data_IF_052658999664
#
_entry.id   IF_052658999664
#
_cell.length_a   1.000
_cell.length_b   1.000
_cell.length_c   1.000
_cell.angle_alpha   90.00
_cell.angle_beta   90.00
_cell.angle_gamma   90.00
#
_symmetry.space_group_name_H-M   'P 1'
#
loop_
_entity.id
_entity.type
_entity.pdbx_description
1 polymer ?
#
# COMPACT_ATOMS: atom_id res chain seq x y z
N UNK A 1 18.79 15.84 14.52
CA UNK A 1 18.12 15.79 15.75
C UNK A 1 18.40 15.94 17.05
N UNK A 2 19.60 14.88 17.63
CA UNK A 2 20.69 15.29 18.62
C UNK A 2 20.91 16.37 18.36
N UNK A 3 21.62 17.10 17.48
CA UNK A 3 21.87 18.42 16.91
C UNK A 3 20.81 19.38 17.50
N UNK A 4 19.64 19.33 17.37
CA UNK A 4 18.17 19.89 17.83
C UNK A 4 18.41 19.95 19.36
N UNK A 5 18.57 18.97 20.07
CA UNK A 5 18.51 19.07 21.14
C UNK A 5 19.67 19.78 22.24
N UNK A 6 20.80 19.20 21.64
CA UNK A 6 21.98 19.95 21.64
C UNK A 6 22.60 21.36 21.65
N UNK A 7 21.64 21.85 20.79
CA UNK A 7 21.26 23.30 20.90
C UNK A 7 20.15 24.20 21.83
N UNK A 8 19.24 23.31 22.05
CA UNK A 8 18.74 23.85 22.69
C UNK A 8 18.94 23.92 24.48
N UNK A 9 20.28 22.90 24.89
CA UNK A 9 20.94 22.93 26.12
C UNK A 9 21.85 23.94 25.66
N UNK A 10 22.60 24.28 24.61
CA UNK A 10 23.29 25.73 24.62
C UNK A 10 22.32 26.90 24.70
N UNK A 11 21.53 26.79 24.20
CA UNK A 11 20.45 28.36 24.25
C UNK A 11 20.35 28.33 25.48
N UNK A 12 19.76 27.49 25.79
CA UNK A 12 19.13 27.36 27.63
C UNK A 12 20.51 28.18 29.12
N UNK A 13 21.31 27.50 28.82
CA UNK A 13 23.09 27.52 29.46
C UNK A 13 23.21 29.36 28.83
N UNK A 14 22.99 29.88 27.65
CA UNK A 14 22.86 31.28 27.23
C UNK A 14 22.11 32.14 28.24
N UNK A 15 20.95 31.77 28.20
CA UNK A 15 19.84 32.29 28.98
C UNK A 15 20.63 32.69 30.69
N UNK A 16 20.64 31.10 30.95
CA UNK A 16 21.32 30.87 32.65
C UNK A 16 22.55 32.32 32.98
N UNK A 17 23.15 32.14 32.25
CA UNK A 17 24.20 33.54 31.79
C UNK A 17 23.93 35.01 31.94
N UNK A 18 22.58 35.22 31.26
CA UNK A 18 21.95 36.46 31.69
C UNK A 18 21.28 36.52 33.22
N UNK A 19 21.25 35.34 33.61
CA UNK A 19 20.10 35.23 34.94
C UNK A 19 21.46 35.25 35.88
N UNK A 20 22.71 34.94 35.88
CA UNK A 20 23.91 35.17 36.40
C UNK A 20 24.64 36.20 36.75
N UNK A 21 24.53 37.11 35.23
CA UNK A 21 24.86 38.20 35.09
C UNK A 21 23.91 39.19 36.15
N UNK A 22 23.10 38.96 36.50
CA UNK A 22 21.72 39.43 37.08
C UNK A 22 21.84 39.33 38.58
N UNK A 23 23.01 37.96 38.70
CA UNK A 23 23.19 37.79 40.57
C UNK A 23 21.73 37.13 40.94
N UNK A 24 21.12 35.99 40.36
CA UNK A 24 19.85 35.44 40.45
C UNK A 24 20.51 33.84 40.26
N UNK A 25 21.82 33.40 39.94
CA UNK A 25 22.22 32.15 40.04
C UNK A 25 23.54 32.19 39.94
N UNK A 26 24.62 31.51 40.52
CA UNK A 26 25.98 31.15 40.15
C UNK A 26 26.29 30.98 38.28
N UNK A 27 27.34 31.44 38.15
CA UNK A 27 28.03 31.68 36.76
C UNK A 27 28.15 30.31 35.96
N UNK A 28 28.30 28.76 36.64
CA UNK A 28 28.96 27.98 36.64
C UNK A 28 27.64 27.02 36.35
N UNK A 29 26.31 27.44 36.45
CA UNK A 29 25.41 26.81 36.42
C UNK A 29 24.71 26.41 35.27
N UNK A 30 24.88 27.98 33.66
CA UNK A 30 24.53 27.74 32.78
C UNK A 30 25.66 26.32 32.21
N UNK A 31 27.05 27.00 31.85
CA UNK A 31 28.21 25.89 31.49
C UNK A 31 27.85 24.23 32.06
N UNK A 32 27.40 23.97 33.47
CA UNK A 32 27.00 22.94 34.22
C UNK A 32 25.70 21.97 32.91
N UNK A 33 24.84 22.89 32.79
CA UNK A 33 23.77 22.53 32.08
C UNK A 33 23.97 21.70 31.25
N UNK A 34 24.96 22.77 30.16
CA UNK A 34 25.35 22.48 28.53
C UNK A 34 26.31 21.30 28.80
N UNK A 35 27.21 21.70 29.53
CA UNK A 35 27.93 19.75 29.79
C UNK A 35 27.25 18.72 30.04
N UNK A 36 26.60 18.66 30.83
CA UNK A 36 25.34 17.47 31.09
C UNK A 36 24.75 17.08 29.90
N UNK A 37 23.85 18.20 28.99
CA UNK A 37 23.00 18.07 28.10
C UNK A 37 24.31 17.43 26.86
N UNK A 38 25.01 18.27 26.22
CA UNK A 38 26.33 17.98 25.32
C UNK A 38 26.74 16.34 25.76
N UNK A 39 27.37 16.26 26.59
CA UNK A 39 27.53 14.64 27.17
C UNK A 39 27.03 13.78 26.65
N UNK A 40 25.60 14.26 27.03
CA UNK A 40 24.34 13.06 26.90
C UNK A 40 24.18 13.05 25.41
N UNK A 41 24.01 14.69 24.21
CA UNK A 41 23.51 14.22 23.31
C UNK A 41 25.39 13.40 22.41
N UNK A 42 26.38 13.72 22.54
CA UNK A 42 27.87 13.01 22.84
C UNK A 42 27.52 11.09 22.64
N UNK A 43 26.70 11.23 23.80
CA UNK A 43 26.97 9.39 24.16
C UNK A 43 26.22 9.12 23.42
N UNK A 44 24.78 9.33 22.97
CA UNK A 44 23.77 8.72 22.19
C UNK A 44 24.19 9.11 20.64
N UNK A 45 24.75 10.07 20.02
CA UNK A 45 26.12 10.07 18.75
C UNK A 45 26.92 9.24 18.65
N UNK A 46 27.60 8.52 19.66
CA UNK A 46 28.45 7.35 19.60
C UNK A 46 27.50 5.81 19.47
N UNK A 47 26.66 5.82 20.64
CA UNK A 47 25.79 4.96 20.66
C UNK A 47 25.02 4.40 19.02
N UNK A 48 24.80 5.43 18.23
CA UNK A 48 24.46 5.42 17.33
C UNK A 48 25.43 5.36 16.14
N UNK A 49 26.49 5.70 16.40
CA UNK A 49 27.79 5.83 14.89
C UNK A 49 28.49 4.01 15.35
N UNK A 50 28.75 3.66 16.34
CA UNK A 50 28.73 2.24 16.56
C UNK A 50 28.04 1.11 16.18
N UNK A 51 26.66 1.47 15.96
CA UNK A 51 25.58 0.38 15.46
C UNK A 51 25.00 0.07 16.90
N UNK A 52 25.22 0.04 18.08
CA UNK A 52 24.73 -0.22 19.06
C UNK A 52 23.43 -0.27 19.12
N UNK A 53 22.70 0.88 18.63
CA UNK A 53 21.61 1.43 18.27
C UNK A 53 20.70 0.58 17.69
N UNK A 54 21.42 -0.07 16.40
CA UNK A 54 20.73 -0.50 15.84
C UNK A 54 20.26 -2.63 15.96
N UNK A 55 20.63 -2.79 17.19
CA UNK A 55 20.74 -3.77 17.69
C UNK A 55 19.55 -3.88 18.90
N UNK A 56 18.88 -2.83 19.39
CA UNK A 56 18.10 -2.14 20.51
C UNK A 56 16.68 -2.48 19.61
N UNK A 57 15.57 -2.42 20.57
CA UNK A 57 14.28 -2.56 20.01
C UNK A 57 13.94 -0.92 19.98
N UNK A 58 14.61 -0.29 20.70
CA UNK A 58 14.13 1.20 20.31
C UNK A 58 15.40 1.75 19.41
N UNK A 59 15.78 1.76 18.77
CA UNK A 59 16.72 2.55 17.70
C UNK A 59 17.04 3.69 17.50
N UNK A 60 16.23 4.33 17.92
CA UNK A 60 16.45 5.68 18.58
C UNK A 60 16.70 6.33 19.52
N UNK A 61 16.79 5.08 21.19
CA UNK A 61 16.76 5.63 22.21
C UNK A 61 15.70 6.41 22.44
N UNK A 62 14.92 6.63 22.52
CA UNK A 62 14.06 8.32 22.83
C UNK A 62 13.35 7.88 24.48
N UNK A 63 12.95 6.74 24.63
CA UNK A 63 12.79 6.77 25.84
C UNK A 63 14.29 6.96 26.72
N UNK A 64 14.70 5.96 26.81
CA UNK A 64 16.28 6.33 27.73
C UNK A 64 17.13 8.06 27.39
N UNK A 65 17.02 8.64 26.14
CA UNK A 65 16.90 10.12 26.48
C UNK A 65 16.45 11.16 27.07
N UNK A 66 14.67 10.84 26.76
CA UNK A 66 13.72 11.73 27.52
C UNK A 66 13.74 11.54 28.55
N UNK A 67 14.27 10.40 29.35
CA UNK A 67 14.35 9.85 30.73
C UNK A 67 15.67 10.50 31.49
N UNK A 68 16.91 10.38 30.77
CA UNK A 68 18.00 11.34 31.27
C UNK A 68 17.85 12.92 30.90
N UNK A 69 17.21 13.04 30.16
CA UNK A 69 16.74 15.26 29.88
C UNK A 69 15.76 15.17 31.06
N UNK A 70 15.10 14.28 31.56
CA UNK A 70 13.52 14.52 32.58
C UNK A 70 14.36 14.73 34.26
N UNK A 71 15.77 13.95 33.90
CA UNK A 71 16.32 13.74 35.32
C UNK A 71 17.33 14.61 35.50
N UNK A 72 17.91 15.33 34.41
CA UNK A 72 18.82 16.78 34.15
C UNK A 72 17.67 17.90 34.34
N UNK A 73 16.65 17.88 33.76
CA UNK A 73 16.07 19.12 34.40
C UNK A 73 15.54 19.38 35.41
N UNK A 74 14.58 17.87 36.45
CA UNK A 74 14.41 18.13 37.40
C UNK A 74 15.79 18.31 38.42
N UNK A 75 16.62 17.54 38.55
CA UNK A 75 17.66 17.95 39.28
C UNK A 75 18.04 19.38 39.30
N UNK A 76 18.44 20.06 38.13
CA UNK A 76 18.92 21.48 38.29
C UNK A 76 17.54 22.33 38.45
N UNK A 77 15.91 22.33 38.30
CA UNK A 77 14.64 22.97 39.26
C UNK A 77 15.03 22.44 40.80
N UNK A 78 15.28 21.40 41.41
CA UNK A 78 15.88 21.45 43.13
C UNK A 78 16.61 22.02 42.93
N UNK A 79 17.84 22.01 42.63
CA UNK A 79 19.23 22.56 43.05
C UNK A 79 19.11 24.65 42.74
N UNK A 80 18.02 24.84 41.72
CA UNK A 80 18.23 26.28 41.61
C UNK A 80 16.90 26.62 40.87
N UNK A 81 15.97 26.64 42.29
CA UNK A 81 14.31 27.00 42.32
C UNK A 81 14.10 28.20 41.98
N UNK A 82 15.13 29.33 42.10
CA UNK A 82 15.04 30.23 41.65
C UNK A 82 14.53 30.73 40.13
N UNK A 83 15.43 29.81 39.50
CA UNK A 83 14.96 30.28 38.12
C UNK A 83 13.99 28.52 37.59
N UNK A 84 13.98 28.20 38.20
CA UNK A 84 12.82 26.42 38.27
C UNK A 84 11.98 26.65 36.77
N UNK A 85 11.78 27.61 36.32
CA UNK A 85 10.55 27.87 35.45
C UNK A 85 11.55 27.13 34.14
N UNK A 86 12.92 27.59 34.26
CA UNK A 86 13.97 27.70 32.74
C UNK A 86 13.65 26.48 32.22
N UNK A 87 13.74 25.28 33.37
CA UNK A 87 13.77 23.98 33.16
C UNK A 87 12.26 22.99 33.03
N UNK A 88 11.56 23.43 33.64
CA UNK A 88 10.08 23.48 33.31
C UNK A 88 10.02 23.64 31.95
N UNK A 89 9.75 24.73 31.47
CA UNK A 89 9.70 25.42 30.15
C UNK A 89 10.63 24.33 29.00
N UNK A 90 12.06 23.84 29.21
CA UNK A 90 12.92 22.91 28.00
C UNK A 90 12.18 21.91 27.89
N UNK A 91 11.27 21.26 29.11
CA UNK A 91 10.67 19.98 29.29
C UNK A 91 9.64 20.02 27.74
N UNK A 92 9.14 20.81 28.00
CA UNK A 92 8.18 20.84 26.43
C UNK A 92 8.74 20.65 25.29
N UNK A 93 10.20 21.08 25.23
CA UNK A 93 10.66 21.47 24.12
C UNK A 93 11.31 20.25 23.76
N UNK A 94 11.58 19.19 24.95
CA UNK A 94 12.35 18.00 24.87
C UNK A 94 11.75 16.97 24.24
N UNK A 95 10.25 16.81 24.90
CA UNK A 95 9.44 15.96 25.03
C UNK A 95 8.33 15.96 24.06
N UNK A 96 8.25 17.27 23.50
CA UNK A 96 8.19 17.73 21.99
C UNK A 96 8.91 17.47 20.72
N UNK A 97 10.12 17.13 21.13
CA UNK A 97 10.81 16.47 19.94
C UNK A 97 11.27 14.86 20.26
N UNK A 98 10.84 14.73 21.34
CA UNK A 98 10.69 13.00 21.35
C UNK A 98 9.90 12.84 20.80
N UNK A 99 8.39 13.28 21.42
CA UNK A 99 7.49 12.79 20.53
C UNK A 99 7.47 12.96 18.97
N UNK A 100 8.03 13.31 18.27
CA UNK A 100 8.20 12.98 16.45
C UNK A 100 8.40 11.88 16.01
N UNK A 101 9.49 10.81 17.45
CA UNK A 101 9.50 9.29 17.35
C UNK A 101 9.69 8.54 17.91
N UNK A 102 8.81 8.73 18.88
CA UNK A 102 7.97 8.10 19.96
C UNK A 102 6.81 6.98 19.25
N UNK A 103 6.78 6.06 19.10
CA UNK A 103 5.41 5.07 19.26
C UNK A 103 4.69 5.03 20.34
N UNK A 104 3.02 5.37 20.00
CA UNK A 104 2.36 5.47 20.80
C UNK A 104 2.73 4.67 22.55
N UNK A 105 3.35 3.45 22.68
CA UNK A 105 3.89 2.49 23.92
C UNK A 105 5.14 3.63 23.86
N UNK A 106 6.56 3.98 23.61
CA UNK A 106 7.37 4.93 24.09
C UNK A 106 6.45 6.23 24.76
N UNK A 107 5.60 6.94 24.31
CA UNK A 107 5.25 8.09 24.73
C UNK A 107 4.65 7.87 26.25
N UNK A 108 3.35 6.69 25.94
CA UNK A 108 3.23 6.30 26.92
C UNK A 108 3.92 6.44 27.93
N UNK A 109 5.52 5.57 28.23
CA UNK A 109 6.21 5.34 29.32
C UNK A 109 6.75 6.57 29.95
N UNK A 110 7.05 7.49 28.39
CA UNK A 110 7.72 8.52 28.67
C UNK A 110 6.59 10.00 29.86
N UNK A 111 5.10 9.93 28.93
CA UNK A 111 4.20 10.58 29.71
C UNK A 111 4.59 10.28 31.58
N UNK A 112 4.26 8.52 31.65
CA UNK A 112 4.30 8.36 33.23
C UNK A 112 5.53 9.14 33.78
N UNK A 113 7.16 8.63 33.24
CA UNK A 113 8.03 9.06 33.60
C UNK A 113 7.78 10.74 33.95
N UNK A 114 7.24 11.75 33.48
CA UNK A 114 7.33 13.23 33.36
C UNK A 114 6.56 13.41 34.39
N UNK A 115 4.96 12.56 34.51
CA UNK A 115 4.46 12.85 35.25
C UNK A 115 4.43 12.33 36.61
N UNK A 116 5.01 11.42 37.07
CA UNK A 116 6.10 10.68 38.49
C UNK A 116 6.52 12.22 38.52
N UNK A 117 7.75 12.42 37.34
CA UNK A 117 8.92 13.07 38.17
C UNK A 117 8.45 14.75 38.42
N UNK A 118 7.11 15.12 37.47
CA UNK A 118 6.94 16.03 37.91
C UNK A 118 6.00 16.67 39.35
N UNK A 119 5.29 15.44 39.92
CA UNK A 119 4.55 14.98 40.88
C UNK A 119 5.79 15.82 42.13
N UNK A 120 6.54 14.76 41.99
CA UNK A 120 8.21 14.45 42.75
C UNK A 120 8.31 15.94 42.99
N UNK A 121 8.69 16.27 42.03
CA UNK A 121 9.19 18.20 42.12
C UNK A 121 7.94 19.21 42.47
N UNK A 122 6.57 19.10 42.56
CA UNK A 122 6.08 19.70 42.82
C UNK A 122 5.47 19.56 44.51
N UNK A 123 5.54 18.24 44.69
CA UNK A 123 4.68 17.89 46.09
C UNK A 123 5.51 17.67 46.84
N UNK A 124 7.26 17.06 46.56
CA UNK A 124 7.89 16.36 47.72
C UNK A 124 9.10 17.36 47.56
N UNK A 125 9.25 18.91 46.89
CA UNK A 125 10.20 19.46 46.94
C UNK A 125 9.71 20.39 47.95
N UNK A 126 11.02 20.88 48.79
CA UNK A 126 10.72 21.64 49.95
C UNK A 126 10.50 23.21 49.15
N UNK A 127 11.92 23.57 48.58
CA UNK A 127 11.52 25.14 48.11
C UNK A 127 10.52 25.06 47.16
N UNK A 128 10.20 26.73 47.09
CA UNK A 128 8.93 27.13 45.47
C UNK A 128 9.62 27.19 44.35
N UNK A 129 9.11 26.96 43.73
CA UNK A 129 9.72 27.17 42.34
C UNK A 129 9.61 28.67 41.99
N UNK A 130 9.84 29.79 41.68
CA UNK A 130 9.53 30.51 41.34
C UNK A 130 10.16 31.34 40.05
N UNK A 131 9.66 32.48 39.44
CA UNK A 131 9.41 33.20 38.20
C UNK A 131 10.79 34.57 38.48
N UNK A 132 11.67 34.53 38.08
CA UNK A 132 12.51 35.62 38.63
C UNK A 132 12.54 36.76 37.94
N UNK A 133 11.79 37.80 38.30
CA UNK A 133 11.04 39.35 38.16
C UNK A 133 11.68 40.54 38.99
N UNK A 134 12.39 40.52 39.66
CA UNK A 134 13.15 41.09 40.61
C UNK A 134 13.82 42.40 39.83
N UNK A 135 14.49 42.50 39.06
CA UNK A 135 15.38 42.94 38.06
C UNK A 135 14.74 43.16 36.54
N UNK A 136 15.04 44.51 35.78
CA UNK A 136 15.04 44.34 33.99
C UNK A 136 15.57 43.12 33.51
N UNK A 137 16.61 42.98 34.23
CA UNK A 137 17.44 42.20 33.33
C UNK A 137 16.92 40.23 33.60
N UNK A 138 16.49 40.31 35.00
CA UNK A 138 15.77 39.38 34.92
C UNK A 138 14.46 38.86 34.20
N UNK A 139 13.72 39.88 34.39
CA UNK A 139 12.60 40.15 33.40
C UNK A 139 12.55 39.76 31.78
N UNK A 140 14.18 40.25 31.13
CA UNK A 140 14.27 40.05 29.84
C UNK A 140 14.73 38.25 29.70
N UNK A 141 15.30 38.23 30.81
CA UNK A 141 15.68 36.46 30.56
C UNK A 141 14.16 35.48 30.83
N UNK A 142 13.50 36.05 31.41
CA UNK A 142 12.58 35.12 31.85
C UNK A 142 11.72 35.21 30.33
N UNK A 143 11.59 36.12 30.39
CA UNK A 143 10.64 36.96 28.81
C UNK A 143 11.17 35.77 27.29
N UNK A 144 12.52 35.94 27.40
CA UNK A 144 12.92 35.55 26.38
C UNK A 144 13.22 33.31 26.66
N UNK A 145 13.02 33.19 27.61
CA UNK A 145 12.61 31.34 28.03
C UNK A 145 11.04 31.46 27.51
N UNK A 146 10.40 31.83 27.71
CA UNK A 146 9.31 31.95 27.24
C UNK A 146 9.27 32.02 25.77
N UNK A 147 9.60 33.16 24.98
CA UNK A 147 9.86 33.18 23.21
C UNK A 147 10.28 31.75 22.55
N UNK A 148 11.29 31.55 23.26
CA UNK A 148 12.43 30.40 22.86
C UNK A 148 11.52 29.40 22.82
N UNK A 149 11.27 29.24 24.32
CA UNK A 149 10.16 28.11 24.28
C UNK A 149 8.98 27.95 23.24
N UNK A 150 8.36 28.80 23.53
CA UNK A 150 7.01 28.53 22.16
C UNK A 150 7.09 28.41 20.87
N UNK A 151 8.66 29.60 20.61
CA UNK A 151 9.21 29.60 19.13
C UNK A 151 9.41 27.97 18.98
N UNK A 152 10.03 27.41 19.33
CA UNK A 152 10.83 26.12 19.73
C UNK A 152 9.14 25.01 19.02
N UNK A 153 8.16 25.05 20.29
CA UNK A 153 7.11 24.42 19.95
C UNK A 153 5.89 24.56 19.06
N UNK A 154 6.29 25.78 18.40
CA UNK A 154 5.77 26.40 16.94
C UNK A 154 6.63 25.53 15.62
N UNK A 155 7.82 25.57 15.62
CA UNK A 155 8.22 24.93 14.84
C UNK A 155 8.83 23.23 14.83
N UNK A 156 8.54 22.50 16.11
CA UNK A 156 8.15 21.15 16.04
C UNK A 156 6.80 20.72 15.68
N UNK A 157 5.87 21.60 15.30
CA UNK A 157 4.48 21.65 14.76
C UNK A 157 4.60 21.61 13.52
N UNK A 158 5.24 22.83 12.87
CA UNK A 158 5.38 22.90 11.13
C UNK A 158 6.13 21.72 10.82
N UNK A 159 6.77 21.55 11.69
CA UNK A 159 8.08 20.06 11.02
C UNK A 159 7.04 19.02 10.74
N UNK A 160 5.90 18.73 11.82
CA UNK A 160 5.27 17.95 12.01
C UNK A 160 4.31 17.67 10.68
N UNK A 161 3.87 18.81 10.63
CA UNK A 161 2.58 19.59 9.61
C UNK A 161 3.65 19.00 7.83
N UNK A 162 4.18 19.65 7.96
CA UNK A 162 5.58 18.90 6.64
C UNK A 162 6.01 18.11 6.60
N UNK A 163 6.38 17.22 7.22
CA UNK A 163 6.26 15.97 7.04
C UNK A 163 5.37 14.93 6.75
N UNK A 164 4.35 15.32 7.67
CA UNK A 164 2.84 14.55 7.25
C UNK A 164 2.74 14.58 5.94
N UNK A 165 2.68 16.10 4.89
CA UNK A 165 2.40 16.38 3.84
C UNK A 165 3.43 15.16 2.57
N UNK A 166 4.65 15.20 3.49
CA UNK A 166 5.50 15.12 2.17
C UNK A 166 5.42 13.22 2.40
N UNK A 167 4.90 12.61 3.58
CA UNK A 167 4.82 11.33 3.48
C UNK A 167 3.24 10.54 2.54
N UNK A 168 2.39 11.74 2.64
CA UNK A 168 1.18 11.67 2.18
C UNK A 168 1.31 11.94 0.89
N UNK A 169 2.06 12.67 0.10
CA UNK A 169 2.11 13.03 -1.37
C UNK A 169 3.18 11.68 -1.80
N UNK A 170 4.20 11.01 -1.17
CA UNK A 170 4.75 10.34 -1.56
C UNK A 170 3.99 8.56 -1.69
N UNK A 171 3.07 8.59 -0.83
CA UNK A 171 1.89 7.67 -0.98
C UNK A 171 0.95 7.57 -1.69
N UNK A 172 0.35 8.87 -2.25
CA UNK A 172 -0.32 8.37 -3.67
C UNK A 172 0.44 8.64 -5.00
N UNK A 173 1.59 9.19 -4.92
CA UNK A 173 2.56 8.98 -5.78
C UNK A 173 2.54 7.51 -6.41
N UNK A 174 3.45 7.17 -5.49
CA UNK A 174 3.18 5.67 -5.10
C UNK A 174 2.39 4.52 -5.64
N UNK A 175 1.16 4.79 -5.02
CA UNK A 175 -0.08 4.13 -5.52
C UNK A 175 -0.41 4.66 -6.90
N UNK A 176 -0.29 5.68 -7.57
CA UNK A 176 -0.53 5.58 -9.12
C UNK A 176 0.50 5.45 -9.47
N UNK A 177 1.62 4.99 -9.25
CA UNK A 177 3.39 4.24 -10.58
C UNK A 177 3.05 3.09 -10.16
N UNK A 178 2.58 1.95 -9.15
CA UNK A 178 1.87 0.56 -9.20
C UNK A 178 0.99 0.53 -10.34
N UNK A 179 -0.56 1.39 -10.06
CA UNK A 179 -1.43 0.98 -10.70
C UNK A 179 -0.99 0.94 -12.73
N UNK A 180 0.16 2.11 -12.24
CA UNK A 180 0.65 2.18 -14.14
C UNK A 180 1.31 0.63 -14.37
N UNK A 181 2.06 0.38 -13.15
CA UNK A 181 2.57 -0.75 -13.75
C UNK A 181 1.82 -2.14 -14.03
N UNK A 182 0.77 -2.49 -12.74
CA UNK A 182 -0.31 -3.10 -13.02
C UNK A 182 -1.47 -2.71 -14.45
N UNK A 183 -1.18 -1.98 -14.89
CA UNK A 183 -1.48 -0.97 -16.49
C UNK A 183 -0.56 -1.33 -17.61
N UNK A 184 0.37 -2.09 -17.04
CA UNK A 184 1.71 -1.93 -18.46
C UNK A 184 1.78 -3.88 -17.76
N UNK A 185 1.53 -4.44 -16.92
CA UNK A 185 1.09 -5.83 -17.42
C UNK A 185 0.63 -6.06 -18.30
N UNK A 186 1.42 -7.59 -19.68
CA UNK A 186 0.04 -7.92 -20.28
C UNK A 186 -0.39 -9.29 -20.11
N UNK A 187 0.44 -9.89 -18.86
CA UNK A 187 -0.03 -11.07 -18.63
C UNK A 187 -0.86 -10.85 -17.36
N UNK A 188 -1.64 -12.07 -17.14
CA UNK A 188 -2.46 -12.50 -15.71
C UNK A 188 -1.49 -13.51 -14.87
N UNK A 189 -1.35 -12.85 -13.49
CA UNK A 189 -0.52 -12.96 -12.56
C UNK A 189 -0.48 -15.06 -12.46
N UNK A 190 -1.73 -15.71 -12.29
CA UNK A 190 -1.95 -16.72 -11.78
C UNK A 190 -1.84 -17.45 -12.97
N UNK A 191 -2.30 -17.60 -14.60
CA UNK A 191 -2.26 -17.88 -15.31
C UNK A 191 -1.15 -17.97 -16.24
N UNK A 192 -0.71 -17.18 -16.67
CA UNK A 192 0.72 -16.55 -17.72
C UNK A 192 -0.01 -16.40 -18.99
N UNK A 193 -1.15 -16.60 -18.84
CA UNK A 193 -1.98 -15.77 -20.33
C UNK A 193 -1.99 -14.98 -20.30
N UNK A 194 -2.40 -14.24 -21.71
CA UNK A 194 -2.46 -12.60 -21.59
C UNK A 194 -3.92 -12.33 -20.64
N UNK A 195 -3.36 -11.02 -20.28
CA UNK A 195 -5.03 -10.78 -19.30
C UNK A 195 -5.58 -10.22 -20.49
N UNK A 196 -6.73 -9.54 -19.89
CA UNK A 196 -8.37 -9.22 -20.51
C UNK A 196 -7.43 -8.27 -20.99
N UNK A 197 -7.16 -7.13 -21.01
CA UNK A 197 -6.70 -6.14 -21.58
C UNK A 197 -5.83 -6.44 -22.84
N UNK A 198 -5.17 -7.13 -22.65
CA UNK A 198 -4.20 -7.21 -23.84
C UNK A 198 -4.77 -8.60 -24.65
N UNK A 199 -5.60 -9.21 -24.32
CA UNK A 199 -6.22 -10.15 -25.61
C UNK A 199 -7.56 -9.76 -25.85
N UNK A 200 -7.96 -8.31 -25.59
CA UNK A 200 -9.01 -7.77 -26.49
C UNK A 200 -8.10 -6.62 -26.96
N UNK A 201 -7.23 -6.43 -27.07
CA UNK A 201 -5.94 -5.23 -27.77
C UNK A 201 -5.68 -6.06 -29.20
N UNK A 202 -5.30 -7.65 -28.90
CA UNK A 202 -4.45 -8.74 -29.93
C UNK A 202 -5.89 -8.78 -30.99
N UNK A 203 -7.28 -9.30 -30.06
CA UNK A 203 -8.42 -9.45 -31.34
C UNK A 203 -8.81 -7.83 -32.05
N UNK A 204 -8.26 -6.77 -31.24
CA UNK A 204 -8.81 -5.44 -32.33
C UNK A 204 -7.98 -5.56 -32.98
N UNK A 205 -6.45 -5.59 -33.16
CA UNK A 205 -5.37 -5.97 -34.05
C UNK A 205 -5.68 -7.09 -35.49
N UNK A 206 -6.25 -8.40 -34.62
CA UNK A 206 -6.76 -9.54 -35.45
C UNK A 206 -7.76 -8.81 -36.32
N UNK A 207 -8.84 -8.10 -36.13
CA UNK A 207 -10.19 -7.83 -37.16
C UNK A 207 -9.54 -7.04 -37.74
N UNK A 208 -8.68 -5.73 -37.48
CA UNK A 208 -8.00 -4.87 -38.98
C UNK A 208 -7.31 -5.61 -39.84
N UNK A 209 -6.17 -6.42 -39.27
CA UNK A 209 -5.59 -7.70 -40.19
C UNK A 209 -6.65 -8.37 -41.15
N UNK A 210 -7.47 -9.28 -40.68
CA UNK A 210 -8.38 -9.86 -41.04
C UNK A 210 -9.52 -9.38 -41.78
N UNK A 211 -10.00 -7.97 -41.93
CA UNK A 211 -10.24 -6.86 -43.04
C UNK A 211 -9.44 -6.76 -44.16
N UNK A 212 -8.07 -6.59 -43.82
CA UNK A 212 -7.24 -5.70 -44.81
C UNK A 212 -6.80 -7.07 -45.70
N UNK A 213 -6.52 -8.00 -45.56
CA UNK A 213 -6.16 -9.05 -45.95
C UNK A 213 -7.07 -9.84 -46.06
N UNK A 214 -8.09 -9.84 -46.02
CA UNK A 214 -9.42 -10.67 -46.69
C UNK A 214 -9.38 -11.98 -46.04
N UNK A 215 -8.61 -12.20 -44.91
CA UNK A 215 -8.85 -13.58 -43.90
C UNK A 215 -9.74 -14.17 -42.79
N UNK A 216 -10.11 -14.85 -42.93
CA UNK A 216 -10.71 -15.33 -41.85
C UNK A 216 -10.00 -15.11 -40.41
N UNK A 217 -11.35 -15.17 -39.69
CA UNK A 217 -10.82 -14.89 -38.21
C UNK A 217 -12.11 -15.43 -37.24
N UNK A 218 -11.92 -16.45 -36.45
CA UNK A 218 -12.41 -16.75 -35.08
C UNK A 218 -11.92 -16.85 -34.53
N UNK A 219 -13.07 -16.55 -32.93
CA UNK A 219 -12.72 -16.36 -32.01
C UNK A 219 -13.37 -17.61 -30.99
N UNK A 220 -12.86 -17.83 -29.64
CA UNK A 220 -13.59 -18.98 -29.05
C UNK A 220 -13.70 -18.17 -27.84
N UNK A 221 -15.42 -17.89 -26.88
CA UNK A 221 -15.09 -17.86 -25.75
C UNK A 221 -15.35 -19.58 -24.52
N UNK A 222 -14.06 -19.62 -24.11
CA UNK A 222 -14.58 -20.90 -22.96
C UNK A 222 -14.61 -20.52 -21.63
N UNK A 223 -15.01 -21.30 -21.07
CA UNK A 223 -15.61 -21.54 -19.62
C UNK A 223 -15.28 -22.63 -18.91
N UNK A 224 -14.43 -22.77 -18.06
CA UNK A 224 -14.43 -24.09 -16.82
C UNK A 224 -15.66 -24.57 -16.45
N UNK A 225 -16.13 -25.71 -17.03
CA UNK A 225 -17.46 -26.24 -16.50
C UNK A 225 -17.66 -26.22 -14.64
N UNK A 226 -18.72 -25.60 -13.84
CA UNK A 226 -18.74 -26.30 -12.58
C UNK A 226 -17.62 -25.43 -12.04
N UNK A 227 -16.73 -24.50 -12.15
CA UNK A 227 -15.69 -23.82 -11.40
C UNK A 227 -15.39 -23.32 -10.07
N UNK A 228 -17.13 -22.45 -10.18
CA UNK A 228 -17.57 -22.14 -8.66
C UNK A 228 -18.06 -23.63 -7.52
N UNK A 229 -17.86 -24.62 -7.78
CA UNK A 229 -18.53 -25.82 -7.00
C UNK A 229 -16.89 -26.66 -6.84
N UNK A 230 -16.19 -26.25 -8.08
CA UNK A 230 -14.48 -26.97 -7.71
C UNK A 230 -13.76 -25.88 -6.74
N UNK A 231 -14.19 -24.89 -6.36
CA UNK A 231 -13.74 -23.87 -5.09
C UNK A 231 -14.66 -24.40 -3.73
N UNK A 232 -15.44 -24.24 -4.30
CA UNK A 232 -16.67 -24.51 -3.05
C UNK A 232 -15.86 -26.35 -2.32
N UNK A 233 -15.60 -26.88 -2.94
CA UNK A 233 -15.47 -28.25 -2.20
C UNK A 233 -13.88 -28.92 -2.19
N UNK A 234 -13.02 -27.99 -2.98
CA UNK A 234 -11.47 -28.19 -2.99
C UNK A 234 -10.38 -26.85 -2.15
N UNK A 235 -11.88 -25.94 -2.60
CA UNK A 235 -10.65 -24.36 -1.69
C UNK A 235 -10.23 -23.62 -3.01
N UNK A 236 -9.87 -22.56 -2.98
CA UNK A 236 -9.41 -21.55 -3.74
C UNK A 236 -8.43 -21.79 -4.35
N UNK A 237 -7.55 -22.49 -3.35
CA UNK A 237 -5.88 -23.07 -3.70
C UNK A 237 -6.10 -23.93 -5.03
N UNK A 238 -6.69 -24.90 -4.71
CA UNK A 238 -6.91 -25.55 -5.71
C UNK A 238 -7.47 -25.68 -6.97
N UNK A 239 -8.74 -24.68 -7.29
CA UNK A 239 -9.05 -23.97 -8.24
C UNK A 239 -7.99 -23.19 -8.90
N UNK A 240 -6.82 -22.15 -8.60
CA UNK A 240 -6.02 -21.66 -9.09
C UNK A 240 -5.48 -22.68 -9.62
N UNK A 241 -4.88 -23.67 -9.09
CA UNK A 241 -3.98 -24.71 -9.78
C UNK A 241 -4.61 -25.38 -11.06
N UNK A 242 -6.41 -25.34 -11.02
CA UNK A 242 -6.75 -25.63 -11.65
C UNK A 242 -6.95 -25.23 -13.26
N UNK A 243 -6.96 -23.37 -12.78
CA UNK A 243 -7.00 -22.54 -14.09
C UNK A 243 -5.19 -22.72 -14.40
N UNK A 244 -4.22 -22.60 -13.47
CA UNK A 244 -2.77 -22.90 -13.99
C UNK A 244 -2.95 -24.13 -15.01
N UNK A 245 -3.19 -25.08 -14.53
CA UNK A 245 -2.94 -26.03 -15.31
C UNK A 245 -4.21 -26.13 -16.79
N UNK A 246 -5.27 -25.73 -16.40
CA UNK A 246 -6.00 -25.67 -17.66
C UNK A 246 -5.55 -24.57 -18.66
N UNK A 247 -4.66 -23.18 -18.39
CA UNK A 247 -3.50 -22.32 -19.41
C UNK A 247 -2.68 -22.67 -19.86
N UNK A 248 -1.87 -24.03 -19.20
CA UNK A 248 -1.15 -24.63 -20.05
C UNK A 248 -1.37 -25.49 -20.52
N UNK A 249 -2.01 -25.98 -20.57
CA UNK A 249 -2.74 -27.00 -21.55
C UNK A 249 -3.17 -26.67 -22.77
N UNK A 250 -4.23 -25.10 -22.53
CA UNK A 250 -4.38 -24.94 -24.51
C UNK A 250 -2.95 -24.30 -24.81
N UNK A 251 -1.95 -23.61 -24.06
CA UNK A 251 -1.13 -23.03 -24.82
C UNK A 251 -0.17 -23.79 -25.11
N UNK A 252 -0.31 -25.10 -24.49
CA UNK A 252 0.61 -25.82 -25.42
C UNK A 252 0.20 -26.43 -26.48
N UNK A 253 -1.39 -26.44 -26.68
CA UNK A 253 -1.72 -27.28 -27.79
C UNK A 253 -2.78 -25.74 -28.99
N UNK A 254 -2.23 -24.79 -28.72
CA UNK A 254 -2.18 -23.95 -29.78
C UNK A 254 -1.43 -23.74 -30.53
N UNK A 255 -1.59 -23.13 -31.77
CA UNK A 255 -0.35 -22.63 -32.90
C UNK A 255 0.26 -20.66 -32.36
N UNK A 256 1.50 -20.65 -32.73
CA UNK A 256 2.52 -19.83 -31.80
C UNK A 256 1.39 -18.16 -32.83
N UNK A 257 0.57 -18.04 -33.83
CA UNK A 257 -0.27 -17.47 -34.41
C UNK A 257 -1.28 -16.89 -33.31
N UNK A 258 -1.79 -17.71 -32.41
CA UNK A 258 -3.13 -17.83 -32.20
C UNK A 258 -3.00 -16.93 -30.68
N UNK A 259 -4.09 -16.35 -29.93
CA UNK A 259 -3.46 -15.76 -29.02
C UNK A 259 -4.96 -16.25 -27.80
N UNK A 260 -4.24 -16.30 -26.79
CA UNK A 260 -4.71 -16.89 -25.41
C UNK A 260 -4.63 -16.07 -24.37
N UNK A 261 -5.68 -15.44 -23.93
CA UNK A 261 -6.07 -14.80 -22.66
C UNK A 261 -7.16 -15.04 -21.65
N UNK A 262 -7.26 -14.72 -20.38
CA UNK A 262 -8.21 -14.84 -19.13
C UNK A 262 -8.94 -13.64 -19.48
N UNK A 263 -10.06 -13.62 -20.01
CA UNK A 263 -11.22 -12.95 -20.07
C UNK A 263 -11.82 -12.53 -19.01
N UNK A 264 -11.94 -13.00 -17.91
CA UNK A 264 -12.58 -12.71 -16.78
C UNK A 264 -12.86 -14.20 -15.49
N UNK A 265 -12.13 -14.47 -14.35
CA UNK A 265 -12.47 -15.63 -13.68
C UNK A 265 -12.09 -16.68 -14.00
N UNK A 266 -13.01 -17.61 -14.65
CA UNK A 266 -12.51 -19.04 -15.20
C UNK A 266 -12.91 -18.68 -16.10
N UNK A 267 -13.07 -17.53 -17.13
CA UNK A 267 -13.53 -17.57 -18.73
C UNK A 267 -12.45 -17.02 -19.40
N UNK A 268 -11.80 -17.72 -20.61
CA UNK A 268 -10.49 -17.41 -21.49
C UNK A 268 -11.35 -17.26 -23.29
N UNK A 269 -10.92 -15.85 -23.21
CA UNK A 269 -10.66 -15.65 -25.05
C UNK A 269 -9.63 -16.34 -25.60
N UNK A 270 -9.74 -17.40 -26.72
CA UNK A 270 -9.01 -17.40 -27.51
C UNK A 270 -8.57 -17.12 -29.49
N UNK A 271 -8.11 -16.03 -29.62
CA UNK A 271 -8.09 -15.66 -31.23
C UNK A 271 -7.29 -16.62 -32.07
N UNK A 272 -8.27 -16.94 -32.82
CA UNK A 272 -7.63 -17.68 -34.27
C UNK A 272 -7.42 -17.18 -35.63
N UNK A 273 -6.43 -16.46 -35.70
CA UNK A 273 -6.51 -15.90 -37.11
C UNK A 273 -6.24 -16.65 -38.36
N UNK A 274 -6.51 -15.98 -39.52
CA UNK A 274 -6.69 -17.49 -40.78
C UNK A 274 -7.57 -18.71 -40.47
N UNK A 275 -8.40 -18.64 -39.44
CA UNK A 275 -9.35 -19.38 -39.01
C UNK A 275 -10.70 -19.46 -39.53
N UNK A 276 -11.53 -20.50 -40.86
CA UNK A 276 -12.73 -20.41 -41.26
C UNK A 276 -13.29 -21.36 -39.62
N UNK A 277 -14.93 -21.22 -39.83
CA UNK A 277 -15.94 -21.47 -39.02
C UNK A 277 -15.86 -23.20 -39.00
N UNK A 278 -15.68 -23.44 -40.07
CA UNK A 278 -15.41 -24.99 -40.03
C UNK A 278 -13.79 -25.46 -39.66
N UNK A 279 -12.97 -24.56 -39.76
CA UNK A 279 -11.31 -24.47 -39.01
C UNK A 279 -11.40 -24.60 -37.52
N UNK A 280 -12.24 -24.09 -37.11
CA UNK A 280 -12.61 -23.42 -35.51
C UNK A 280 -12.80 -24.59 -34.76
N UNK A 281 -14.10 -25.25 -35.32
CA UNK A 281 -14.40 -26.30 -34.44
C UNK A 281 -14.09 -27.02 -34.03
N UNK A 282 -13.25 -28.24 -35.27
CA UNK A 282 -12.68 -29.39 -35.24
C UNK A 282 -10.97 -28.97 -34.18
N UNK A 283 -10.34 -27.57 -33.89
CA UNK A 283 -9.23 -27.15 -33.19
C UNK A 283 -10.22 -27.58 -31.74
N UNK A 284 -11.35 -26.56 -30.89
CA UNK A 284 -11.43 -26.34 -30.36
C UNK A 284 -12.57 -27.83 -29.35
N UNK A 285 -13.10 -28.86 -30.50
CA UNK A 285 -13.29 -30.19 -30.14
C UNK A 285 -12.32 -31.22 -29.22
N UNK A 286 -10.73 -30.71 -30.34
CA UNK A 286 -9.83 -31.56 -29.58
C UNK A 286 -9.04 -31.01 -28.36
N UNK A 287 -9.18 -29.65 -28.30
CA UNK A 287 -8.84 -29.08 -27.30
C UNK A 287 -9.87 -29.16 -25.79
N UNK A 288 -10.98 -29.77 -26.20
CA UNK A 288 -11.80 -30.12 -24.98
C UNK A 288 -11.51 -31.37 -24.49
N UNK A 289 -11.20 -32.44 -25.44
CA UNK A 289 -11.24 -33.08 -25.32
C UNK A 289 -9.50 -33.85 -24.78
N UNK A 290 -8.41 -33.23 -24.74
CA UNK A 290 -7.52 -32.82 -23.87
C UNK A 290 -7.55 -32.46 -22.77
N UNK A 291 -8.29 -31.37 -22.56
CA UNK A 291 -9.02 -30.69 -21.13
C UNK A 291 -9.89 -31.79 -20.62
N UNK A 292 -10.75 -32.55 -21.07
CA UNK A 292 -11.86 -33.58 -20.49
C UNK A 292 -10.88 -35.08 -19.95
N UNK A 293 -10.11 -35.24 -20.68
CA UNK A 293 -9.17 -36.17 -20.67
C UNK A 293 -7.47 -36.02 -19.95
N UNK A 294 -7.57 -35.08 -19.18
CA UNK A 294 -6.21 -34.48 -18.15
C UNK A 294 -6.77 -35.53 -16.93
N UNK A 295 -5.71 -36.11 -16.40
CA UNK A 295 -5.57 -36.44 -14.93
C UNK A 295 -5.82 -35.69 -13.91
N UNK A 296 -6.83 -34.81 -13.84
CA UNK A 296 -7.09 -33.82 -12.34
C UNK A 296 -7.35 -34.75 -11.22
N UNK A 297 -6.67 -35.99 -11.30
CA UNK A 297 -6.50 -36.86 -9.35
C UNK A 297 -5.40 -36.07 -8.58
N UNK A 298 -4.64 -35.42 -9.18
CA UNK A 298 -3.11 -35.17 -8.97
C UNK A 298 -3.24 -33.76 -8.02
N UNK A 299 -4.48 -33.00 -8.18
CA UNK A 299 -5.17 -32.42 -7.21
C UNK A 299 -5.90 -32.53 -5.99
N UNK A 300 -6.93 -33.72 -6.72
CA UNK A 300 -8.11 -34.24 -5.86
C UNK A 300 -8.33 -34.84 -6.13
N UNK A 301 -8.70 -36.86 -5.55
CA UNK A 301 -9.24 -37.77 -5.75
C UNK A 301 -10.83 -37.63 -6.99
N UNK A 302 -10.68 -38.38 -7.50
CA UNK A 302 -11.69 -38.32 -8.50
C UNK A 302 -12.28 -36.99 -9.03
N UNK A 303 -11.62 -35.91 -8.97
CA UNK A 303 -11.93 -34.73 -9.84
C UNK A 303 -11.85 -34.92 -11.27
N UNK A 304 -12.74 -34.04 -11.54
CA UNK A 304 -13.03 -33.81 -13.40
C UNK A 304 -13.63 -32.57 -13.83
N UNK A 305 -12.30 -31.88 -14.61
CA UNK A 305 -12.87 -30.71 -15.07
C UNK A 305 -13.16 -30.39 -16.98
N UNK A 306 -14.41 -30.03 -16.65
CA UNK A 306 -14.43 -30.12 -18.16
C UNK A 306 -14.83 -28.27 -18.58
N UNK A 307 -14.63 -27.96 -20.26
CA UNK A 307 -15.06 -26.54 -20.97
C UNK A 307 -16.07 -26.69 -21.77
N UNK A 308 -16.99 -25.70 -21.75
CA UNK A 308 -17.86 -25.21 -22.12
C UNK A 308 -17.22 -23.86 -23.02
N UNK A 309 -17.54 -23.95 -24.47
CA UNK A 309 -17.00 -23.15 -25.36
C UNK A 309 -17.86 -22.61 -26.68
N UNK A 310 -18.20 -21.84 -26.65
CA UNK A 310 -18.85 -21.02 -27.90
C UNK A 310 -17.79 -20.33 -29.20
N UNK A 311 -17.92 -20.67 -30.25
CA UNK A 311 -17.13 -20.32 -31.44
C UNK A 311 -17.92 -19.08 -31.85
N UNK A 312 -17.33 -18.13 -32.46
CA UNK A 312 -17.70 -16.91 -33.67
C UNK A 312 -16.95 -16.66 -34.30
N UNK A 313 -17.21 -16.59 -35.91
CA UNK A 313 -16.49 -16.08 -37.04
C UNK A 313 -16.72 -15.13 -37.63
N UNK A 314 -15.92 -14.02 -37.61
CA UNK A 314 -16.05 -12.89 -38.38
C UNK A 314 -16.75 -12.94 -39.52
N UNK A 315 -17.92 -11.90 -39.33
CA UNK A 315 -18.93 -12.02 -40.42
C UNK A 315 -18.60 -10.34 -41.27
N UNK A 316 -18.69 -10.31 -41.94
CA UNK A 316 -18.68 -8.49 -42.54
C UNK A 316 -19.28 -7.90 -42.21
N UNK A 317 -18.12 -6.59 -41.91
CA UNK A 317 -18.81 -5.19 -41.40
C UNK A 317 -19.03 -5.15 -39.64
N UNK A 318 -18.66 -6.69 -39.11
CA UNK A 318 -18.90 -6.51 -37.61
C UNK A 318 -17.82 -6.62 -36.33
N UNK A 319 -18.68 -5.52 -35.91
CA UNK A 319 -17.25 -5.05 -34.52
C UNK A 319 -16.98 -5.90 -33.57
N UNK A 320 -15.99 -5.79 -32.74
CA UNK A 320 -15.39 -6.82 -32.28
C UNK A 320 -16.26 -7.34 -30.69
N UNK A 321 -17.33 -6.07 -30.45
CA UNK A 321 -18.15 -6.57 -29.35
C UNK A 321 -19.73 -7.47 -29.52
N UNK A 322 -19.92 -7.19 -31.17
CA UNK A 322 -20.85 -8.16 -31.74
C UNK A 322 -20.68 -9.43 -31.94
N UNK A 323 -19.00 -9.86 -32.37
CA UNK A 323 -18.45 -11.11 -32.68
C UNK A 323 -18.14 -11.68 -31.27
N UNK A 324 -17.69 -10.93 -30.03
CA UNK A 324 -17.91 -11.53 -28.97
C UNK A 324 -19.36 -11.72 -28.18
N UNK A 325 -20.57 -11.29 -28.71
CA UNK A 325 -21.44 -11.25 -27.80
C UNK A 325 -22.62 -12.68 -28.99
N UNK A 326 -22.12 -13.01 -30.35
CA UNK A 326 -22.43 -13.88 -30.75
C UNK A 326 -21.53 -15.08 -30.06
N UNK A 327 -19.92 -15.27 -29.77
CA UNK A 327 -19.32 -16.55 -29.15
C UNK A 327 -20.02 -16.21 -27.87
N UNK A 328 -20.60 -15.50 -27.41
CA UNK A 328 -21.33 -15.49 -26.11
C UNK A 328 -22.52 -16.23 -26.01
N UNK A 329 -23.44 -16.07 -26.91
CA UNK A 329 -24.83 -16.58 -27.14
C UNK A 329 -24.49 -17.82 -27.56
N UNK A 330 -23.56 -18.66 -27.87
CA UNK A 330 -22.89 -19.80 -28.30
C UNK A 330 -22.08 -20.33 -27.00
N UNK A 331 -21.75 -19.66 -26.10
CA UNK A 331 -21.31 -20.63 -25.16
C UNK A 331 -22.30 -20.34 -24.24
N UNK A 332 -22.94 -19.81 -23.93
CA UNK A 332 -24.25 -19.89 -23.40
C UNK A 332 -25.15 -20.99 -23.84
N UNK A 333 -25.59 -21.12 -25.00
CA UNK A 333 -26.20 -22.70 -25.35
C UNK A 333 -25.19 -24.14 -25.02
N UNK A 334 -24.17 -23.75 -25.32
CA UNK A 334 -23.28 -24.76 -24.91
C UNK A 334 -23.44 -25.57 -23.74
N UNK A 335 -23.51 -24.36 -22.32
CA UNK A 335 -23.78 -25.07 -20.93
C UNK A 335 -25.63 -25.24 -20.55
N UNK A 336 -26.26 -24.46 -21.70
CA UNK A 336 -27.76 -24.88 -21.07
C UNK A 336 -28.24 -26.26 -21.63
N UNK A 337 -26.83 -26.58 -22.68
CA UNK A 337 -27.37 -28.05 -23.41
C UNK A 337 -26.56 -28.66 -22.81
N UNK A 338 -26.33 -29.10 -21.60
CA UNK A 338 -25.60 -30.20 -21.03
C UNK A 338 -24.06 -29.88 -20.79
N UNK A 339 -23.06 -28.93 -20.96
CA UNK A 339 -21.70 -28.30 -21.20
C UNK A 339 -20.66 -29.46 -21.11
N UNK A 340 -19.71 -29.41 -21.46
CA UNK A 340 -18.78 -30.06 -21.76
C UNK A 340 -18.91 -30.50 -23.29
N UNK A 341 -19.36 -29.07 -24.08
CA UNK A 341 -19.32 -29.18 -25.59
C UNK A 341 -18.81 -27.90 -26.24
N UNK A 342 -18.54 -27.81 -27.46
CA UNK A 342 -18.58 -26.68 -28.34
C UNK A 342 -19.50 -26.38 -29.06
N UNK A 343 -20.27 -25.41 -28.95
CA UNK A 343 -21.44 -24.89 -30.60
C UNK A 343 -20.78 -23.51 -30.78
N UNK A 344 -21.24 -23.45 -32.24
CA UNK A 344 -20.76 -22.68 -32.98
C UNK A 344 -21.64 -21.54 -33.06
N UNK A 345 -21.82 -20.26 -33.34
CA UNK A 345 -22.44 -19.35 -33.41
C UNK A 345 -23.38 -19.38 -34.79
N UNK A 346 -24.79 -19.09 -34.65
CA UNK A 346 -24.96 -18.86 -35.74
C UNK A 346 -24.51 -17.59 -37.09
N UNK A 347 -24.32 -17.26 -38.41
CA UNK A 347 -24.15 -16.53 -39.18
C UNK A 347 -25.12 -15.23 -38.49
N UNK A 348 -24.03 -13.77 -38.62
CA UNK A 348 -25.29 -12.64 -38.62
C UNK A 348 -25.88 -12.65 -39.87
N UNK A 349 -27.09 -13.00 -39.81
CA UNK A 349 -28.34 -13.05 -41.27
C UNK A 349 -28.46 -11.71 -40.96
N UNK A 350 -28.61 -10.89 -42.07
CA UNK A 350 -28.76 -9.26 -42.47
C UNK A 350 -30.37 -8.98 -42.19
N UNK A 351 -31.10 -9.66 -41.39
CA UNK A 351 -32.61 -9.78 -41.16
C UNK A 351 -33.05 -9.65 -39.88
N UNK A 352 -32.42 -9.50 -38.63
CA UNK A 352 -32.74 -9.68 -37.26
C UNK A 352 -32.27 -8.68 -36.23
N UNK A 353 -32.08 -7.51 -36.85
CA UNK A 353 -31.77 -5.93 -36.19
C UNK A 353 -33.24 -5.21 -35.73
N UNK A 354 -34.39 -5.76 -35.80
CA UNK A 354 -35.18 -5.51 -35.19
C UNK A 354 -36.18 -6.35 -34.46
N UNK A 355 -36.24 -7.08 -34.01
CA UNK A 355 -36.94 -8.02 -32.65
C UNK A 355 -36.04 -8.02 -31.38
N UNK A 356 -34.70 -8.14 -31.42
CA UNK A 356 -33.85 -8.15 -30.51
C UNK A 356 -33.95 -7.03 -29.29
N UNK A 357 -34.34 -5.68 -29.89
CA UNK A 357 -34.31 -4.50 -28.82
C UNK A 357 -35.40 -4.40 -28.09
N UNK A 358 -36.55 -5.17 -28.35
CA UNK A 358 -37.77 -4.94 -27.74
C UNK A 358 -38.00 -6.11 -26.46
N UNK A 359 -36.86 -7.27 -26.33
CA UNK A 359 -37.01 -8.19 -25.64
C UNK A 359 -36.11 -8.00 -23.88
N UNK A 360 -35.20 -7.41 -24.55
CA UNK A 360 -34.37 -7.01 -23.13
C UNK A 360 -35.04 -6.04 -22.09
N UNK A 361 -35.67 -5.22 -22.77
CA UNK A 361 -36.69 -4.20 -22.05
C UNK A 361 -37.58 -4.67 -20.82
N UNK A 362 -37.77 -5.85 -20.90
CA UNK A 362 -39.22 -6.55 -20.55
C UNK A 362 -38.54 -7.08 -19.47
N UNK A 363 -37.47 -7.29 -18.95
CA UNK A 363 -36.87 -7.97 -17.60
C UNK A 363 -36.14 -7.61 -17.04
N UNK A 364 -35.97 -6.21 -17.00
CA UNK A 364 -35.53 -4.89 -16.21
C UNK A 364 -37.02 -4.58 -15.08
N UNK A 365 -37.91 -5.19 -15.10
CA UNK A 365 -39.17 -4.93 -14.23
C UNK A 365 -39.84 -5.76 -13.82
N UNK A 366 -38.87 -6.74 -13.03
CA UNK A 366 -39.79 -7.40 -11.46
C UNK A 366 -39.28 -7.56 -10.54
#
# INVERSE_FOLDING_TARGET
MLDLAGLSYVIDAGILLIYAAAGTVPTIVGPALAGCGLATVAIFLALSEFGISDRLRDHYCVVPQATINLVIMLSFAELFPQVGVLFLCSLFVVYGFSSLRSTPRQAAIAWTLLAIGLTALFVLSAPPITLPMGSTMERFATMLVFLLALGRCMYIGVLAATLRDKLYKRGVELKATYRRIEELAELDELTGAYNRRCIMRMLDDALLRARDDAMPLTIALIDLDWFKRINDLYGHPTGDEVLRTFAITIFANIREVDRFGRYGGEEFLLVLPGTTQDGGYPILERLREIVAALDWSAFSEGMAVTMSVGIATLDDDETPEALLARADDALYEAKAHGRNRVVQARPACGDALSVRAMSRARDLRV
#
